data_IF_497533279642
#
_entry.id   IF_497533279642
#
_cell.length_a   1.000
_cell.length_b   1.000
_cell.length_c   1.000
_cell.angle_alpha   90.00
_cell.angle_beta   90.00
_cell.angle_gamma   90.00
#
_symmetry.space_group_name_H-M   'P 1'
#
loop_
_entity.id
_entity.type
_entity.pdbx_description
1 polymer ?
#
# COMPACT_ATOMS: atom_id res chain seq x y z
N UNK A 1 12.77 -11.37 1.82
CA UNK A 1 12.60 -10.72 3.04
C UNK A 1 11.06 -9.95 2.87
N UNK A 2 10.35 -9.47 3.92
CA UNK A 2 8.80 -9.27 3.61
C UNK A 2 8.96 -7.58 4.17
N UNK A 3 8.53 -6.66 3.24
CA UNK A 3 8.45 -5.53 3.65
C UNK A 3 6.65 -5.10 3.85
N UNK A 4 6.26 -4.65 4.60
CA UNK A 4 4.90 -4.35 4.50
C UNK A 4 4.95 -3.02 4.24
N UNK A 5 4.30 -2.38 3.43
CA UNK A 5 4.30 -0.70 3.18
C UNK A 5 3.12 -0.35 3.74
N UNK A 6 3.06 0.11 4.36
CA UNK A 6 1.81 1.50 5.24
C UNK A 6 2.27 2.85 4.62
N UNK A 7 0.68 3.82 4.89
CA UNK A 7 0.33 5.22 4.73
C UNK A 7 -0.30 5.28 3.61
N UNK A 8 -1.06 6.41 4.63
CA UNK A 8 -2.35 7.32 3.83
C UNK A 8 -2.44 6.87 2.13
N UNK A 9 -3.55 7.26 1.57
CA UNK A 9 -3.76 7.27 -0.12
C UNK A 9 -2.73 8.52 -0.68
N UNK A 10 -2.28 8.29 -1.16
CA UNK A 10 -1.78 9.27 -2.72
C UNK A 10 -0.11 9.32 -1.61
N UNK A 11 0.15 8.69 -0.58
CA UNK A 11 1.54 9.02 -0.18
C UNK A 11 2.85 8.77 -0.94
N UNK A 12 3.03 7.98 -1.96
CA UNK A 12 3.67 7.63 -2.42
C UNK A 12 4.33 5.87 -2.38
N UNK A 13 3.77 5.36 -1.85
CA UNK A 13 3.93 3.61 -1.81
C UNK A 13 4.05 3.42 -2.81
N UNK A 14 3.97 3.48 -3.62
CA UNK A 14 3.75 2.96 -5.32
C UNK A 14 5.17 3.37 -6.05
N UNK A 15 5.74 4.06 -5.54
CA UNK A 15 6.87 5.39 -5.56
C UNK A 15 8.22 4.67 -5.02
N UNK A 16 7.52 4.13 -3.97
CA UNK A 16 9.08 4.18 -2.76
C UNK A 16 9.47 2.81 -2.86
N UNK A 17 8.48 1.70 -3.45
CA UNK A 17 8.45 0.37 -3.85
C UNK A 17 9.34 0.42 -5.44
N UNK A 18 8.73 1.12 -6.67
CA UNK A 18 9.57 1.15 -7.63
C UNK A 18 11.19 1.65 -7.76
N UNK A 19 10.99 2.51 -6.03
CA UNK A 19 12.92 2.97 -6.18
C UNK A 19 13.96 1.77 -5.69
N UNK A 20 13.10 0.66 -5.39
CA UNK A 20 13.60 -0.29 -4.47
C UNK A 20 13.27 -2.08 -5.08
N UNK A 21 12.45 -2.07 -5.46
CA UNK A 21 12.24 -3.31 -5.85
C UNK A 21 12.73 -3.68 -7.20
N UNK A 22 13.27 -4.87 -7.53
CA UNK A 22 14.04 -5.86 -8.77
C UNK A 22 12.94 -6.26 -9.62
N UNK A 23 13.07 -6.89 -10.79
CA UNK A 23 12.41 -7.28 -11.67
C UNK A 23 12.17 -9.01 -10.65
N UNK A 24 12.83 -9.51 -10.07
CA UNK A 24 13.13 -10.87 -9.43
C UNK A 24 11.86 -10.68 -8.25
N UNK A 25 11.32 -9.57 -7.79
CA UNK A 25 10.96 -9.44 -6.44
C UNK A 25 9.47 -9.47 -6.61
N UNK A 26 8.47 -9.48 -5.59
CA UNK A 26 7.19 -9.90 -5.21
C UNK A 26 6.17 -8.31 -5.13
N UNK A 27 5.37 -8.01 -5.76
CA UNK A 27 4.67 -6.68 -5.62
C UNK A 27 3.01 -6.91 -5.37
N UNK A 28 2.69 -6.99 -4.10
CA UNK A 28 1.51 -7.38 -3.65
C UNK A 28 0.63 -6.20 -3.16
N UNK A 29 -0.39 -5.51 -4.64
CA UNK A 29 -0.88 -4.28 -4.40
C UNK A 29 -2.35 -4.42 -4.66
N UNK A 30 -3.19 -4.44 -3.93
CA UNK A 30 -4.77 -4.06 -4.28
C UNK A 30 -5.49 -3.69 -5.60
N UNK A 31 -4.88 -2.62 -6.08
CA UNK A 31 -5.06 -1.81 -6.95
C UNK A 31 -4.52 -2.65 -8.15
N UNK A 32 -3.40 -3.09 -8.37
CA UNK A 32 -2.37 -3.76 -9.45
C UNK A 32 -3.01 -5.06 -9.57
N UNK A 33 -3.67 -5.73 -8.75
CA UNK A 33 -4.46 -7.12 -9.00
C UNK A 33 -5.91 -6.93 -9.30
N UNK A 34 -6.41 -5.30 -9.25
CA UNK A 34 -7.76 -5.19 -9.60
C UNK A 34 -7.34 -5.01 -10.96
N UNK A 35 -6.90 -4.36 -11.59
CA UNK A 35 -6.65 -3.53 -12.97
C UNK A 35 -5.77 -4.93 -13.67
N UNK A 36 -5.21 -6.06 -13.11
CA UNK A 36 -4.84 -7.58 -13.85
C UNK A 36 -5.77 -7.66 -14.10
N UNK A 37 -7.17 -7.71 -13.47
CA UNK A 37 -8.22 -9.06 -13.15
C UNK A 37 -9.45 -8.52 -14.18
N UNK A 38 -9.19 -6.81 -14.60
CA UNK A 38 -10.20 -6.30 -15.17
C UNK A 38 -10.16 -5.93 -17.00
N UNK A 39 -10.81 -6.24 -17.64
CA UNK A 39 -10.98 -6.71 -18.85
C UNK A 39 -10.50 -5.19 -19.37
N UNK A 40 -9.80 -5.18 -20.96
CA UNK A 40 -9.72 -4.23 -21.88
C UNK A 40 -10.71 -3.26 -21.87
N UNK A 41 -10.04 -1.98 -21.86
CA UNK A 41 -10.99 -0.66 -21.70
C UNK A 41 -11.20 -0.30 -20.06
N UNK A 42 -11.34 -0.98 -18.85
CA UNK A 42 -11.46 -0.68 -17.69
C UNK A 42 -10.69 0.38 -17.15
N UNK A 43 -11.08 1.14 -16.51
CA UNK A 43 -10.40 2.40 -15.33
C UNK A 43 -9.27 1.71 -15.00
N UNK A 44 -7.92 2.86 -15.09
CA UNK A 44 -7.06 2.20 -14.09
C UNK A 44 -7.21 1.91 -12.67
N UNK A 45 -8.28 3.14 -11.87
CA UNK A 45 -9.05 2.73 -10.81
C UNK A 45 -10.30 1.91 -10.85
N UNK A 46 -10.34 1.17 -10.71
CA UNK A 46 -11.45 0.07 -10.55
C UNK A 46 -12.16 0.29 -9.63
N UNK A 47 -13.47 1.00 -9.36
CA UNK A 47 -14.12 0.31 -7.76
C UNK A 47 -15.17 -0.21 -7.68
N UNK A 48 -15.80 -1.06 -8.57
CA UNK A 48 -16.49 -1.84 -9.04
C UNK A 48 -16.61 -3.01 -7.81
N UNK A 49 -17.47 -3.56 -7.22
CA UNK A 49 -17.64 -4.04 -5.94
C UNK A 49 -17.40 -5.52 -6.53
N UNK A 50 -17.61 -5.85 -6.96
CA UNK A 50 -17.23 -7.67 -7.61
C UNK A 50 -15.54 -7.51 -7.77
N UNK A 51 -15.14 -6.48 -8.81
CA UNK A 51 -13.90 -6.67 -8.98
C UNK A 51 -13.20 -6.59 -8.13
N UNK A 52 -13.28 -5.54 -7.23
CA UNK A 52 -12.73 -5.53 -5.87
C UNK A 52 -12.60 -6.65 -4.49
N UNK A 53 -14.04 -7.62 -4.44
CA UNK A 53 -13.82 -8.67 -3.65
C UNK A 53 -13.39 -9.94 -4.06
N UNK A 54 -13.15 -10.16 -5.83
CA UNK A 54 -12.23 -11.15 -6.29
C UNK A 54 -10.74 -10.57 -6.17
N UNK A 55 -10.23 -8.91 -6.21
CA UNK A 55 -9.07 -8.73 -6.20
C UNK A 55 -8.44 -8.98 -4.54
N UNK A 56 -9.31 -8.63 -4.00
CA UNK A 56 -8.85 -9.15 -2.39
C UNK A 56 -8.85 -10.48 -1.73
N UNK A 57 -9.56 -11.12 -2.76
CA UNK A 57 -9.36 -13.24 -2.47
C UNK A 57 -7.91 -13.25 -3.04
N UNK A 58 -8.08 -12.61 -4.37
CA UNK A 58 -6.49 -13.10 -5.20
C UNK A 58 -4.84 -12.39 -3.89
N UNK A 59 -5.55 -11.15 -3.77
CA UNK A 59 -4.34 -10.87 -2.47
C UNK A 59 -4.25 -11.28 -1.54
N UNK A 60 -5.07 -12.11 -0.82
CA UNK A 60 -4.76 -12.96 0.56
C UNK A 60 -4.15 -14.35 -0.10
N UNK A 61 -4.51 -15.00 -0.98
CA UNK A 61 -3.45 -16.18 -1.58
C UNK A 61 -2.56 -15.50 -1.66
N UNK A 62 -2.46 -14.72 -2.50
CA UNK A 62 -1.19 -13.70 -3.34
C UNK A 62 0.34 -13.97 -1.80
N UNK A 63 -0.89 -13.51 -0.92
CA UNK A 63 -0.04 -12.88 1.08
C UNK A 63 0.19 -14.29 1.01
N UNK A 64 -0.23 -15.59 1.15
CA UNK A 64 -0.34 -16.93 1.87
C UNK A 64 0.54 -17.26 1.19
N UNK A 65 1.22 -17.18 0.09
CA UNK A 65 2.02 -17.76 -0.99
C UNK A 65 3.38 -17.38 -0.26
N UNK A 66 3.46 -15.60 -0.99
CA UNK A 66 4.51 -15.29 -0.83
C UNK A 66 5.56 -15.25 0.37
N UNK A 67 4.45 -15.40 1.79
CA UNK A 67 5.15 -15.33 2.93
C UNK A 67 6.14 -16.47 3.22
N UNK A 68 5.99 -17.53 2.35
CA UNK A 68 6.55 -19.28 1.76
C UNK A 68 7.93 -18.80 1.64
N UNK A 69 8.44 -18.28 0.26
CA UNK A 69 9.46 -17.65 0.06
C UNK A 69 9.98 -16.23 0.05
N UNK A 70 9.99 -15.74 1.27
CA UNK A 70 10.58 -14.52 1.37
C UNK A 70 11.85 -14.86 1.96
N UNK A 71 12.61 -15.97 1.64
CA UNK A 71 14.12 -16.23 1.87
C UNK A 71 14.68 -16.47 0.66
N UNK A 72 14.25 -16.63 -0.30
CA UNK A 72 14.23 -16.73 -1.91
C UNK A 72 14.51 -15.15 -2.80
N UNK A 73 12.96 -14.16 -1.72
CA UNK A 73 13.12 -13.27 -2.76
C UNK A 73 12.18 -11.76 -1.71
N UNK A 74 12.54 -10.74 -2.58
CA UNK A 74 11.72 -9.94 -1.53
C UNK A 74 10.58 -9.66 -2.00
N UNK A 75 9.67 -9.86 -1.25
CA UNK A 75 7.99 -9.50 -1.18
C UNK A 75 7.94 -7.93 -0.50
N UNK A 76 6.96 -7.30 -1.22
CA UNK A 76 6.63 -5.69 -1.13
C UNK A 76 5.32 -6.06 -1.29
N UNK A 77 4.62 -5.61 0.57
CA UNK A 77 3.24 -5.92 0.49
C UNK A 77 2.61 -4.22 0.91
N UNK A 78 1.78 -3.87 -0.15
CA UNK A 78 1.00 -2.51 0.02
C UNK A 78 -0.49 -2.89 0.95
N UNK A 79 -0.44 -2.65 2.26
CA UNK A 79 -0.93 -2.83 3.02
C UNK A 79 -1.68 -1.41 3.75
N UNK A 80 -2.28 -0.04 3.21
CA UNK A 80 -2.65 1.29 3.50
C UNK A 80 -3.18 0.91 5.25
N UNK A 81 -3.72 0.57 5.79
CA UNK A 81 -4.33 0.54 6.95
C UNK A 81 -4.80 -0.75 7.51
N UNK A 82 -3.52 -1.83 7.98
CA UNK A 82 -3.03 -3.27 8.74
C UNK A 82 -4.33 -3.18 9.93
N UNK A 83 -5.27 -4.08 10.08
CA UNK A 83 -5.80 -4.46 11.40
C UNK A 83 -4.44 -4.72 12.51
N UNK A 84 -4.87 -4.64 14.03
CA UNK A 84 -4.52 -4.84 14.64
C UNK A 84 -3.69 -6.33 14.41
N UNK A 85 -4.53 -7.41 14.00
CA UNK A 85 -4.69 -8.44 14.20
C UNK A 85 -3.55 -8.71 12.90
N UNK A 86 -3.74 -8.04 11.59
CA UNK A 86 -2.78 -8.11 10.62
C UNK A 86 -1.40 -7.84 10.76
N UNK A 87 -1.53 -6.69 11.82
CA UNK A 87 0.30 -6.35 12.15
C UNK A 87 1.02 -7.15 13.17
N UNK A 88 0.43 -7.67 13.47
CA UNK A 88 0.61 -9.01 14.77
C UNK A 88 1.17 -10.07 13.99
N UNK A 89 0.40 -10.24 12.65
CA UNK A 89 0.45 -11.98 12.13
C UNK A 89 1.88 -11.13 11.11
N UNK A 90 2.17 -9.96 10.56
CA UNK A 90 3.42 -9.71 9.82
C UNK A 90 4.58 -9.70 10.23
N UNK A 91 3.98 -9.29 12.10
CA UNK A 91 5.37 -9.06 13.02
C UNK A 91 5.98 -10.25 13.32
N UNK A 92 5.00 -11.38 13.31
CA UNK A 92 5.01 -12.95 13.31
C UNK A 92 6.22 -13.50 12.38
N UNK A 93 5.74 -13.38 11.22
CA UNK A 93 6.11 -13.18 10.02
C UNK A 93 7.71 -12.94 9.89
N UNK A 94 8.10 -11.90 10.69
CA UNK A 94 9.46 -11.78 10.39
C UNK A 94 9.56 -10.10 9.85
N UNK A 95 8.38 -9.18 9.10
CA UNK A 95 8.21 -8.10 8.59
C UNK A 95 9.02 -7.08 9.06
N UNK A 96 9.23 -6.18 8.03
CA UNK A 96 9.49 -5.08 8.38
C UNK A 96 8.66 -4.47 7.67
N UNK A 97 7.80 -3.57 8.90
CA UNK A 97 6.71 -2.80 8.57
C UNK A 97 7.19 -1.22 7.90
N UNK A 98 6.71 -0.55 6.52
CA UNK A 98 7.50 0.66 6.06
C UNK A 98 6.23 1.98 6.43
N UNK A 99 6.13 3.18 7.01
CA UNK A 99 5.30 4.03 7.12
C UNK A 99 6.12 4.89 5.96
N UNK A 100 5.05 5.29 4.88
CA UNK A 100 5.84 5.95 3.58
C UNK A 100 4.71 7.14 3.63
N UNK A 101 4.85 8.28 4.26
CA UNK A 101 3.81 9.91 5.01
C UNK A 101 4.92 10.60 4.45
N UNK A 102 4.59 11.60 3.46
CA UNK A 102 5.44 12.70 3.46
C UNK A 102 4.44 14.28 4.06
N UNK A 103 3.56 13.72 4.86
CA UNK A 103 2.66 14.91 5.61
C UNK A 103 1.36 15.26 4.99
N UNK A 104 0.55 14.92 6.37
CA UNK A 104 -0.75 15.27 6.05
C UNK A 104 -1.75 16.67 4.58
N UNK A 105 -1.06 17.48 5.17
CA UNK A 105 -1.09 18.82 3.75
C UNK A 105 -0.46 18.04 2.61
N UNK A 106 0.32 17.60 2.44
CA UNK A 106 1.30 17.09 0.76
C UNK A 106 0.14 15.91 0.51
N UNK A 107 -0.49 15.15 1.40
CA UNK A 107 -1.28 14.14 1.37
C UNK A 107 -3.27 14.46 0.67
N UNK A 108 -3.05 15.70 1.25
CA UNK A 108 -4.84 15.98 0.78
C UNK A 108 -4.42 17.17 -0.30
N UNK A 109 -3.43 17.93 -0.17
CA UNK A 109 -3.49 18.39 -1.60
C UNK A 109 -3.16 17.32 -2.78
N UNK A 110 -2.52 16.17 -2.83
CA UNK A 110 -2.41 15.76 -4.18
C UNK A 110 -3.88 14.85 -4.18
N UNK A 111 -4.81 14.50 -2.99
CA UNK A 111 -5.87 13.68 -3.27
C UNK A 111 -7.42 14.51 -3.56
N UNK A 112 -7.03 15.92 -3.38
CA UNK A 112 -7.98 17.01 -3.42
C UNK A 112 -7.22 17.21 -5.56
N UNK A 113 -6.29 17.01 -5.89
CA UNK A 113 -5.63 17.00 -6.96
C UNK A 113 -6.66 15.59 -8.21
N UNK A 114 -6.70 14.61 -7.42
CA UNK A 114 -7.30 13.56 -8.17
C UNK A 114 -8.66 13.44 -8.09
N UNK A 115 -9.44 14.73 -7.31
CA UNK A 115 -10.75 14.86 -7.21
C UNK A 115 -11.61 13.80 -7.13
N UNK A 116 -10.91 12.66 -6.08
CA UNK A 116 -11.93 11.40 -5.31
C UNK A 116 -12.40 11.85 -3.87
N UNK A 117 -13.59 11.88 -3.59
CA UNK A 117 -14.36 12.74 -2.58
C UNK A 117 -14.10 11.17 -1.73
N UNK A 118 -13.83 10.12 -2.21
CA UNK A 118 -14.52 8.99 -1.08
C UNK A 118 -12.31 8.55 -0.54
N UNK A 119 -11.62 9.31 -1.43
CA UNK A 119 -10.06 9.66 -0.75
C UNK A 119 -9.65 10.23 0.76
N UNK A 120 -10.67 11.75 0.84
CA UNK A 120 -10.97 12.57 1.94
C UNK A 120 -11.39 11.69 2.89
N UNK A 121 -12.06 10.95 3.13
CA UNK A 121 -12.49 9.88 4.43
C UNK A 121 -11.82 8.86 5.16
N UNK A 122 -11.07 8.29 3.66
CA UNK A 122 -9.65 7.55 4.19
C UNK A 122 -8.48 8.33 4.54
N UNK A 123 -8.08 9.44 3.97
CA UNK A 123 -7.08 10.31 4.64
C UNK A 123 -7.26 10.62 5.92
N UNK A 124 -8.17 11.14 6.53
CA UNK A 124 -8.81 11.64 7.20
C UNK A 124 -8.80 10.42 8.58
N UNK A 125 -9.36 9.20 8.21
CA UNK A 125 -9.37 7.88 9.19
C UNK A 125 -7.73 8.00 9.14
N UNK A 126 -6.92 7.59 8.39
CA UNK A 126 -5.71 7.50 8.49
C UNK A 126 -5.19 8.23 9.55
N UNK A 127 -4.86 9.32 9.44
CA UNK A 127 -4.07 10.35 10.04
C UNK A 127 -5.12 10.42 11.93
N UNK A 128 -6.07 10.16 12.03
CA UNK A 128 -6.69 10.31 13.10
C UNK A 128 -6.08 8.96 14.08
N UNK A 129 -6.31 8.11 13.01
CA UNK A 129 -5.71 6.49 13.89
C UNK A 129 -3.97 6.37 14.39
N UNK A 130 -3.28 7.43 12.90
CA UNK A 130 -1.81 7.04 13.12
C UNK A 130 -1.43 7.69 14.83
N UNK A 131 -2.00 9.24 14.64
CA UNK A 131 -2.12 10.33 15.83
C UNK A 131 -2.34 9.21 16.93
N UNK A 132 -3.02 8.52 17.05
CA UNK A 132 -3.44 7.21 18.23
C UNK A 132 -2.37 6.42 18.24
N UNK A 133 -1.42 6.39 17.31
CA UNK A 133 -0.71 5.02 17.59
C UNK A 133 0.50 4.73 17.17
N UNK A 134 1.39 6.26 17.27
CA UNK A 134 2.88 6.59 17.76
C UNK A 134 3.71 6.20 16.71
N UNK A 135 3.27 5.66 15.25
CA UNK A 135 4.24 4.91 14.73
C UNK A 135 4.92 6.48 13.96
N UNK A 136 6.65 6.45 13.77
CA UNK A 136 7.40 7.27 13.02
C UNK A 136 7.58 7.51 11.60
N UNK A 137 7.36 8.50 11.61
CA UNK A 137 7.13 8.54 9.94
C UNK A 137 9.06 8.35 9.13
N UNK A 138 8.99 7.42 8.34
CA UNK A 138 10.78 7.66 7.21
C UNK A 138 10.37 8.36 6.38
N UNK A 139 10.32 9.86 6.80
CA UNK A 139 10.96 11.04 5.51
C UNK A 139 11.59 10.73 4.38
N UNK A 140 11.24 10.19 3.58
CA UNK A 140 12.07 10.20 2.18
C UNK A 140 12.51 11.50 1.45
N UNK A 141 13.37 11.89 1.20
CA UNK A 141 14.54 12.82 0.88
C UNK A 141 13.82 13.39 0.04
N UNK A 142 13.79 14.92 0.03
CA UNK A 142 12.98 15.96 -0.76
C UNK A 142 13.86 15.69 -2.45
N UNK A 143 12.56 15.47 -3.12
CA UNK A 143 12.79 15.82 -4.99
C UNK A 143 13.63 16.57 -5.51
N UNK A 144 14.81 16.21 -5.67
CA UNK A 144 15.57 16.91 -6.55
C UNK A 144 14.93 16.73 -7.83
N UNK A 145 14.53 18.76 -7.67
CA UNK A 145 13.84 18.92 -9.68
C UNK A 145 15.38 18.37 -10.60
N UNK A 146 14.53 17.91 -11.77
CA UNK A 146 15.21 17.38 -12.24
C UNK A 146 14.59 18.50 -13.96
#
# INVERSE_FOLDING_TARGET
>A
MLYVITGPPASGKSTWIQSRATARDIVIDLDRIAAALTGPGAPQWNHDPLVQRIAQRARFAAIDEAVKHVDDVDVYLIHTMPSPKARARYRSAGAEIVTVDPGEDVVRERVAAMRSPAMDAVVTRWYRDYRKGGSRPVTTQTSRAW
#
